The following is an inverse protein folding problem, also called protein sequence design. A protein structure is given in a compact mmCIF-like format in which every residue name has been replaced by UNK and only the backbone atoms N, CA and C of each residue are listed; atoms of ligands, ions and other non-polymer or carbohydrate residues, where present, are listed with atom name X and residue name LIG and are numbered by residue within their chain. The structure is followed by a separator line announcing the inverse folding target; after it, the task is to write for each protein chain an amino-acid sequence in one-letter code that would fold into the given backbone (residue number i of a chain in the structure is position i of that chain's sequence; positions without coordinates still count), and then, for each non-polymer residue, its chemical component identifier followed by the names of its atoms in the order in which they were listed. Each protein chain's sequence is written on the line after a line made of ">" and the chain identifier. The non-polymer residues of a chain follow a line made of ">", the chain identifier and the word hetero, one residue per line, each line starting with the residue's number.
data_IF_197795014763
#
_entry.id   IF_197795014763
#
_cell.length_a   1.000
_cell.length_b   1.000
_cell.length_c   1.000
_cell.angle_alpha   90.00
_cell.angle_beta   90.00
_cell.angle_gamma   90.00
#
_symmetry.space_group_name_H-M   'P 1'
#
loop_
_entity.id
_entity.type
_entity.pdbx_description
1 polymer ?
#
# COMPACT_ATOMS: atom_id res chain seq x y z
N UNK A 1 -26.44 4.14 -1.80
CA UNK A 1 -24.66 4.65 -1.70
C UNK A 1 -24.26 2.93 -1.81
N UNK A 2 -22.88 3.02 -2.97
CA UNK A 2 -22.43 1.90 -3.01
C UNK A 2 -21.33 1.72 -2.23
N UNK A 3 -21.39 0.41 -1.05
CA UNK A 3 -20.67 -0.03 -0.09
C UNK A 3 -19.06 -0.06 -0.27
N UNK A 4 -18.48 0.89 0.29
CA UNK A 4 -16.79 0.65 -0.10
C UNK A 4 -15.90 -0.82 0.76
N UNK A 5 -16.42 -1.73 -0.61
CA UNK A 5 -15.74 -3.00 -0.46
C UNK A 5 -14.23 -3.37 0.21
N UNK A 6 -13.91 -3.44 1.62
CA UNK A 6 -12.70 -3.32 2.10
C UNK A 6 -12.99 -4.90 2.00
N UNK A 7 -11.52 -5.37 1.75
CA UNK A 7 -11.62 -6.92 1.27
C UNK A 7 -10.47 -6.59 2.33
N UNK A 8 -10.56 -7.94 3.98
CA UNK A 8 -9.15 -7.96 4.86
C UNK A 8 -8.56 -8.66 4.08
N UNK A 9 -7.25 -8.63 3.52
CA UNK A 9 -6.10 -9.28 2.85
C UNK A 9 -5.25 -10.08 4.37
N UNK A 10 -5.15 -11.07 4.16
CA UNK A 10 -4.67 -12.19 5.05
C UNK A 10 -2.69 -12.21 4.44
N UNK A 11 -2.28 -10.75 4.47
CA UNK A 11 -0.73 -11.22 3.75
C UNK A 11 0.16 -11.62 5.00
N UNK A 12 0.83 -12.73 4.27
CA UNK A 12 2.27 -12.47 5.62
C UNK A 12 3.35 -11.99 5.43
N UNK A 13 3.59 -10.60 6.24
CA UNK A 13 5.35 -10.08 5.73
C UNK A 13 6.01 -10.49 6.71
N UNK A 14 7.33 -10.02 6.37
CA UNK A 14 8.25 -10.53 7.41
C UNK A 14 8.07 -9.66 8.61
N UNK A 15 8.71 -9.91 9.43
CA UNK A 15 8.79 -9.02 10.70
C UNK A 15 9.21 -7.89 10.97
N UNK A 16 10.29 -7.55 10.40
CA UNK A 16 11.05 -6.66 10.06
C UNK A 16 10.71 -5.58 9.27
N UNK A 17 9.67 -6.03 8.42
CA UNK A 17 9.15 -5.14 7.56
C UNK A 17 8.14 -4.11 7.94
N UNK A 18 7.43 -5.12 8.89
CA UNK A 18 6.15 -4.34 9.75
C UNK A 18 6.54 -3.62 10.44
N UNK A 19 8.28 -3.55 11.28
CA UNK A 19 7.98 -2.81 12.06
C UNK A 19 9.08 -1.52 11.35
N UNK A 20 9.55 -1.65 10.19
CA UNK A 20 10.37 -0.74 9.48
C UNK A 20 9.08 0.11 9.11
N UNK A 21 7.91 -0.04 8.44
CA UNK A 21 6.32 -0.01 8.25
C UNK A 21 5.72 0.88 9.25
N UNK A 22 5.89 0.60 10.95
CA UNK A 22 5.00 0.53 11.92
C UNK A 22 5.90 2.52 12.28
N UNK A 23 7.49 1.89 12.38
CA UNK A 23 8.23 3.29 12.54
C UNK A 23 7.91 4.75 12.09
N UNK A 24 7.71 4.25 10.34
CA UNK A 24 7.75 5.38 8.83
C UNK A 24 6.03 6.07 9.39
N UNK A 25 5.33 5.00 9.78
CA UNK A 25 4.02 5.32 10.00
C UNK A 25 3.52 6.20 11.32
N UNK A 26 4.38 5.95 11.78
CA UNK A 26 4.30 6.76 13.11
C UNK A 26 4.92 8.53 13.10
N UNK A 27 6.10 8.02 12.10
CA UNK A 27 6.64 9.46 11.95
C UNK A 27 5.77 10.24 10.69
N UNK A 28 4.53 9.80 10.22
CA UNK A 28 4.02 10.41 9.07
C UNK A 28 2.60 10.46 10.33
N UNK A 29 2.39 10.19 11.39
CA UNK A 29 1.54 10.28 12.43
C UNK A 29 -0.15 9.92 11.45
N UNK A 30 0.33 8.60 11.09
CA UNK A 30 -0.83 7.50 10.26
C UNK A 30 -0.72 6.49 10.79
N UNK A 31 -1.92 5.35 10.82
CA UNK A 31 -1.87 4.26 11.01
C UNK A 31 -0.93 3.32 9.83
N UNK A 32 0.09 2.25 10.86
CA UNK A 32 0.37 1.50 9.49
C UNK A 32 -0.08 1.08 8.60
N UNK A 33 -1.28 0.78 8.51
CA UNK A 33 -2.67 0.23 7.86
C UNK A 33 -3.13 0.78 6.41
N UNK A 34 -3.07 2.04 7.18
CA UNK A 34 -2.89 3.40 6.09
C UNK A 34 -2.17 3.50 5.26
N UNK A 35 -0.64 4.04 6.13
CA UNK A 35 0.33 3.70 4.94
C UNK A 35 0.39 2.88 4.42
N UNK A 36 0.33 1.43 4.63
CA UNK A 36 0.56 0.77 3.60
C UNK A 36 -0.37 0.32 2.53
N UNK A 37 -2.14 1.13 2.30
CA UNK A 37 -2.44 1.13 1.55
C UNK A 37 -1.91 1.90 0.32
N UNK A 38 -1.11 3.41 1.06
CA UNK A 38 -1.10 4.69 0.39
C UNK A 38 -0.07 3.75 -0.80
N UNK A 39 1.21 3.41 -0.01
CA UNK A 39 2.66 2.74 -0.93
C UNK A 39 1.98 1.60 -2.21
N UNK A 40 1.11 0.79 -1.97
CA UNK A 40 0.61 0.06 -2.48
C UNK A 40 -0.34 0.67 -4.02
N UNK A 41 -1.51 1.35 -3.41
CA UNK A 41 -1.90 2.67 -4.68
C UNK A 41 -1.28 3.12 -5.32
N UNK A 42 0.52 4.06 -4.83
CA UNK A 42 1.43 4.40 -5.28
C UNK A 42 1.87 3.76 -6.55
N UNK A 43 2.52 2.78 -5.59
CA UNK A 43 3.30 1.46 -6.68
C UNK A 43 2.28 0.52 -8.04
N UNK A 44 0.81 0.52 -7.47
CA UNK A 44 -0.07 0.05 -8.23
C UNK A 44 -0.04 1.29 -9.86
N UNK A 45 -0.27 2.29 -9.36
CA UNK A 45 -0.73 3.49 -10.07
C UNK A 45 0.90 3.79 -11.22
N UNK A 46 2.48 3.69 -10.43
CA UNK A 46 3.35 3.53 -11.13
C UNK A 46 3.54 2.43 -12.20
N UNK A 47 2.94 1.21 -11.86
CA UNK A 47 3.38 -0.24 -12.73
C UNK A 47 2.45 -0.26 -14.05
N UNK A 48 1.26 0.14 -13.69
CA UNK A 48 -0.01 0.15 -14.81
C UNK A 48 0.47 1.65 -15.72
N UNK A 49 1.01 2.47 -15.08
CA UNK A 49 1.64 3.66 -16.19
C UNK A 49 3.17 3.28 -16.70
N UNK A 50 4.08 2.79 -16.57
CA UNK A 50 5.16 1.93 -17.00
C UNK A 50 4.46 0.76 -17.96
N UNK A 51 3.50 0.38 -17.63
CA UNK A 51 2.75 -0.93 -18.72
C UNK A 51 2.26 -0.23 -19.72
N UNK A 52 1.87 0.95 -19.65
CA UNK A 52 0.83 1.74 -20.75
C UNK A 52 1.98 2.67 -21.65
N UNK A 53 3.10 2.32 -21.20
CA UNK A 53 4.10 3.34 -21.85
C UNK A 53 5.09 2.17 -22.83
N UNK A 54 5.17 0.73 -22.20
CA UNK A 54 5.80 -0.46 -23.03
C UNK A 54 5.29 -0.93 -24.45
N UNK A 55 3.74 -0.52 -23.95
CA UNK A 55 2.69 -0.68 -25.32
C UNK A 55 2.83 -0.15 -26.24
N UNK A 56 3.17 1.08 -26.71
CA UNK A 56 3.53 2.61 -27.80
C UNK A 56 4.76 2.09 -27.97
#
# INVERSE_FOLDING_TARGET
>A
MPESRTATISRRLPQGMLDELKVLANQRDEPYQSLLKVFLAERLSAERHRARRASA
#
